data_IF_956263643090
#
_entry.id   IF_956263643090
#
_cell.length_a   1.000
_cell.length_b   1.000
_cell.length_c   1.000
_cell.angle_alpha   90.00
_cell.angle_beta   90.00
_cell.angle_gamma   90.00
#
_symmetry.space_group_name_H-M   'P 1'
#
loop_
_entity.id
_entity.type
_entity.pdbx_description
1 polymer ?
#
# COMPACT_ATOMS: atom_id res chain seq x y z
N UNK A 1 -16.48 -30.29 3.99
CA UNK A 1 -15.29 -29.81 4.42
C UNK A 1 -14.73 -28.86 3.49
N UNK A 2 -14.97 -28.87 2.41
CA UNK A 2 -14.78 -27.44 1.43
C UNK A 2 -14.93 -25.86 2.16
N UNK A 3 -16.07 -25.81 2.49
CA UNK A 3 -16.53 -24.88 3.35
C UNK A 3 -15.73 -24.33 5.03
N UNK A 4 -15.62 -25.35 5.41
CA UNK A 4 -14.14 -25.03 6.59
C UNK A 4 -13.29 -24.40 6.05
N UNK A 5 -12.66 -25.35 4.63
CA UNK A 5 -11.27 -24.89 4.36
C UNK A 5 -11.23 -23.30 3.67
N UNK A 6 -12.31 -22.96 3.39
CA UNK A 6 -12.61 -21.37 2.93
C UNK A 6 -12.51 -20.24 3.98
N UNK A 7 -13.37 -20.55 4.90
CA UNK A 7 -13.59 -19.85 6.05
C UNK A 7 -12.47 -19.88 6.64
N UNK A 8 -11.15 -20.69 7.20
CA UNK A 8 -10.01 -20.84 7.61
C UNK A 8 -9.08 -20.05 7.16
N UNK A 9 -9.37 -20.12 4.99
CA UNK A 9 -7.98 -19.56 4.59
C UNK A 9 -8.83 -17.45 4.76
N UNK A 10 -9.80 -17.44 4.69
CA UNK A 10 -10.73 -16.03 4.97
C UNK A 10 -10.09 -15.30 6.33
N UNK A 11 -9.83 -16.21 7.02
CA UNK A 11 -9.83 -15.69 8.40
C UNK A 11 -8.27 -15.73 8.71
N UNK A 12 -7.50 -16.35 7.89
CA UNK A 12 -5.54 -15.91 7.62
C UNK A 12 -5.35 -14.56 7.16
N UNK A 13 -6.24 -14.37 5.66
CA UNK A 13 -6.16 -12.85 5.13
C UNK A 13 -6.76 -11.97 6.22
N UNK A 14 -7.75 -12.07 6.98
CA UNK A 14 -7.80 -10.95 7.57
C UNK A 14 -7.32 -10.70 8.71
N UNK A 15 -6.20 -11.93 9.84
CA UNK A 15 -5.08 -12.04 10.50
C UNK A 15 -4.19 -11.08 9.52
N UNK A 16 -3.63 -11.45 8.92
CA UNK A 16 -2.41 -10.93 8.03
C UNK A 16 -2.85 -9.33 7.32
N UNK A 17 -3.78 -8.66 7.06
CA UNK A 17 -4.51 -7.70 6.86
C UNK A 17 -4.13 -6.41 8.25
N UNK A 18 -4.85 -7.29 9.50
CA UNK A 18 -4.53 -6.70 10.41
C UNK A 18 -2.95 -6.21 10.90
N UNK A 19 -2.31 -7.41 10.80
CA UNK A 19 -1.13 -6.94 10.80
C UNK A 19 -0.28 -5.89 10.62
N UNK A 20 -0.44 -6.36 8.54
CA UNK A 20 -0.01 -5.69 7.79
C UNK A 20 -0.09 -3.78 7.90
N UNK A 21 -1.58 -3.93 8.35
CA UNK A 21 -2.02 -1.91 9.02
C UNK A 21 -1.13 -2.25 10.21
N UNK A 22 -1.42 -2.95 11.23
CA UNK A 22 -0.42 -2.45 12.67
C UNK A 22 0.96 -2.26 12.24
N UNK A 23 2.02 -2.90 11.23
CA UNK A 23 2.89 -2.59 10.66
C UNK A 23 3.58 -1.14 9.93
N UNK A 24 1.81 -0.60 9.08
CA UNK A 24 1.92 0.31 8.84
C UNK A 24 2.21 1.63 9.24
N UNK A 25 0.98 1.73 10.66
CA UNK A 25 0.72 1.99 11.44
C UNK A 25 2.00 2.83 12.06
N UNK A 26 3.12 1.48 12.48
CA UNK A 26 4.26 1.39 13.45
C UNK A 26 5.29 2.44 12.24
N UNK A 27 4.97 1.81 10.91
CA UNK A 27 5.91 2.41 10.06
C UNK A 27 6.34 3.85 9.83
N UNK A 28 4.83 4.46 10.16
CA UNK A 28 4.81 5.86 10.25
C UNK A 28 5.25 6.94 11.38
N UNK A 29 5.80 6.25 12.39
CA UNK A 29 6.76 6.32 13.41
C UNK A 29 7.58 6.72 12.91
N UNK A 30 8.89 5.84 11.83
CA UNK A 30 9.88 6.41 11.66
C UNK A 30 9.71 7.34 9.92
N UNK A 31 9.38 8.85 10.14
CA UNK A 31 9.31 9.35 9.91
C UNK A 31 10.57 10.34 9.48
N UNK A 32 11.42 10.38 8.21
CA UNK A 32 12.30 10.90 7.64
C UNK A 32 11.94 12.90 7.85
N UNK A 33 12.36 13.78 8.58
CA UNK A 33 12.32 15.04 8.01
C UNK A 33 12.54 15.81 6.92
N UNK A 34 12.04 16.07 6.32
CA UNK A 34 12.26 16.72 4.54
C UNK A 34 11.74 18.26 4.36
N UNK A 35 12.50 19.08 3.22
CA UNK A 35 11.66 20.06 3.02
C UNK A 35 10.13 19.81 2.37
N UNK A 36 9.09 20.88 3.06
CA UNK A 36 7.60 20.46 2.81
C UNK A 36 7.41 19.26 3.17
N UNK A 37 7.62 18.57 4.89
CA UNK A 37 6.85 17.80 6.02
C UNK A 37 7.96 16.66 5.62
N UNK A 38 7.19 15.15 5.74
CA UNK A 38 7.97 14.03 5.96
C UNK A 38 7.89 12.88 5.06
N UNK A 39 9.23 11.77 4.79
CA UNK A 39 8.79 10.62 4.09
C UNK A 39 8.83 9.66 4.82
N UNK A 40 8.09 9.01 4.48
CA UNK A 40 7.76 7.62 5.03
C UNK A 40 8.24 6.30 4.87
N UNK A 41 8.01 5.19 5.49
CA UNK A 41 9.11 3.90 4.44
C UNK A 41 7.62 3.32 4.47
N UNK A 42 6.44 3.68 5.12
CA UNK A 42 5.02 2.98 5.47
C UNK A 42 4.87 2.22 3.43
N UNK A 43 5.10 2.94 2.78
CA UNK A 43 4.98 2.33 1.31
C UNK A 43 5.36 1.28 0.36
N UNK A 44 6.00 0.82 1.53
CA UNK A 44 6.88 -0.47 1.21
C UNK A 44 5.76 -1.44 1.65
N UNK A 45 5.63 -1.33 2.96
CA UNK A 45 4.04 -2.33 3.45
C UNK A 45 3.21 -2.18 2.85
N UNK A 46 2.44 -0.83 2.01
CA UNK A 46 1.25 -0.66 1.48
C UNK A 46 1.47 -1.70 0.42
N UNK A 47 2.80 -1.89 -0.87
CA UNK A 47 2.86 -2.11 -1.97
C UNK A 47 2.84 -3.62 -1.60
N UNK A 48 3.47 -4.61 -0.49
CA UNK A 48 3.59 -6.03 -0.29
C UNK A 48 1.70 -6.34 0.26
N UNK A 49 1.60 -5.58 0.95
CA UNK A 49 -0.18 -5.90 1.22
C UNK A 49 -0.93 -5.79 -0.08
N UNK A 50 -0.96 -4.64 -1.24
CA UNK A 50 -1.79 -4.99 -2.06
C UNK A 50 -1.12 -6.16 -3.15
N UNK A 51 0.36 -6.15 -3.36
CA UNK A 51 0.40 -7.38 -4.37
C UNK A 51 -0.05 -8.81 -3.46
N UNK A 52 -0.54 -8.66 -2.15
CA UNK A 52 -0.64 -9.79 -1.42
C UNK A 52 -1.96 -10.04 -1.28
N UNK A 53 -3.26 -9.28 -0.94
CA UNK A 53 -4.10 -9.24 -0.22
C UNK A 53 -4.96 -8.91 -1.45
N UNK A 54 -6.29 -9.08 -1.45
CA UNK A 54 -7.27 -8.61 -2.22
C UNK A 54 -7.71 -7.01 -2.25
N UNK A 55 -8.11 -6.59 -3.30
CA UNK A 55 -8.33 -4.71 -3.65
C UNK A 55 -9.04 -4.13 -2.21
N UNK A 56 -10.12 -4.96 -1.21
CA UNK A 56 -10.71 -4.13 -0.25
C UNK A 56 -9.98 -4.11 0.92
N UNK A 57 -9.47 -5.83 1.41
CA UNK A 57 -7.89 -5.63 2.15
C UNK A 57 -6.85 -4.68 1.95
N UNK A 58 -7.01 -4.55 0.55
CA UNK A 58 -5.22 -3.82 0.52
C UNK A 58 -5.56 -2.05 0.63
N UNK A 59 -6.76 -1.96 0.24
CA UNK A 59 -7.19 -0.74 0.52
C UNK A 59 -7.64 -0.19 2.22
N UNK A 60 -7.81 -1.16 2.79
CA UNK A 60 -7.99 -0.88 4.45
C UNK A 60 -7.01 -1.18 5.22
N UNK A 61 -5.58 -1.81 4.72
CA UNK A 61 -4.49 -1.94 5.38
C UNK A 61 -3.54 -0.47 5.15
N UNK A 62 -4.09 -0.23 3.89
CA UNK A 62 -2.83 0.99 3.14
C UNK A 62 -3.74 2.16 3.71
N UNK A 63 -4.85 2.20 3.52
CA UNK A 63 -5.87 3.65 3.76
C UNK A 63 -6.07 3.92 5.24
N UNK A 64 -6.48 3.00 5.55
CA UNK A 64 -6.89 3.06 7.14
C UNK A 64 -5.38 2.73 7.95
N UNK A 65 -4.59 2.36 7.40
CA UNK A 65 -3.49 2.07 8.31
C UNK A 65 -2.50 3.63 8.67
N UNK A 66 -2.67 4.12 7.01
CA UNK A 66 -1.83 5.52 6.81
C UNK A 66 -2.59 6.43 7.28
N UNK A 67 -4.03 6.36 7.96
CA UNK A 67 -5.21 7.52 8.40
C UNK A 67 -4.60 7.47 9.68
N UNK A 68 -4.87 6.05 10.47
CA UNK A 68 -4.57 6.03 11.85
C UNK A 68 -2.76 5.88 12.20
N UNK A 69 -1.67 5.88 11.35
CA UNK A 69 -0.38 6.37 11.62
C UNK A 69 -0.74 7.77 11.69
N UNK A 70 -1.25 8.69 10.57
CA UNK A 70 -1.10 10.28 10.84
C UNK A 70 -1.74 10.76 11.84
N UNK A 71 -2.66 10.09 12.63
CA UNK A 71 -3.66 10.64 13.16
C UNK A 71 -2.90 10.86 14.57
N UNK A 72 -1.74 9.70 14.68
CA UNK A 72 -1.36 9.09 15.85
C UNK A 72 -0.05 10.48 15.74
N UNK A 73 0.75 10.77 14.69
CA UNK A 73 1.76 11.19 14.63
C UNK A 73 2.25 12.16 13.76
N UNK A 74 1.15 12.47 12.97
CA UNK A 74 1.08 13.79 11.71
C UNK A 74 -0.20 14.08 11.67
N UNK A 75 -1.28 14.50 11.90
CA UNK A 75 -2.88 14.66 12.04
C UNK A 75 -3.15 15.54 10.41
N UNK A 76 -2.31 16.02 10.19
CA UNK A 76 -2.87 17.28 9.16
C UNK A 76 -3.10 16.48 7.97
N UNK A 77 -2.28 15.39 7.35
CA UNK A 77 -3.01 14.99 6.34
C UNK A 77 -4.09 13.17 6.11
N UNK A 78 -4.03 13.39 7.10
CA UNK A 78 -4.83 11.86 7.49
C UNK A 78 -6.01 11.57 6.61
N UNK A 79 -6.89 12.20 6.30
CA UNK A 79 -7.73 12.03 5.77
C UNK A 79 -7.45 12.20 3.62
N UNK A 80 -5.92 12.88 3.43
CA UNK A 80 -5.80 12.37 2.48
C UNK A 80 -5.09 11.08 2.46
N UNK A 81 -4.19 11.06 3.33
CA UNK A 81 -3.68 9.75 3.21
C UNK A 81 -4.65 8.55 3.37
N UNK A 82 -5.77 8.53 4.13
CA UNK A 82 -6.91 7.27 4.02
C UNK A 82 -7.41 7.34 2.45
N UNK A 83 -7.44 8.33 2.17
CA UNK A 83 -7.61 8.13 -0.01
C UNK A 83 -6.78 7.74 -0.46
N UNK A 84 -5.55 8.63 -0.50
CA UNK A 84 -4.07 8.36 -1.63
C UNK A 84 -3.59 6.69 -1.44
N UNK A 85 -3.04 6.81 -0.13
CA UNK A 85 -3.25 5.03 -0.14
C UNK A 85 -3.89 3.61 0.01
N UNK A 86 -5.04 4.40 0.41
CA UNK A 86 -6.04 3.51 -0.09
C UNK A 86 -6.46 3.20 -1.18
N UNK A 87 -6.78 4.05 -2.21
CA UNK A 87 -6.68 4.32 -4.10
C UNK A 87 -5.69 3.82 -3.97
N UNK A 88 -4.11 3.57 -3.63
CA UNK A 88 -3.11 3.43 -3.98
C UNK A 88 -2.97 2.03 -4.10
N UNK A 89 -3.51 1.50 -3.18
CA UNK A 89 -3.07 0.24 -2.49
C UNK A 89 -4.44 -0.60 -3.68
N UNK A 90 -5.78 -0.60 -3.26
CA UNK A 90 -6.68 -0.96 -4.12
C UNK A 90 -6.18 -1.18 -5.88
N UNK A 91 -6.04 -0.37 -5.88
CA UNK A 91 -5.48 -0.29 -7.54
C UNK A 91 -4.06 -0.64 -7.81
N UNK A 92 -3.48 -1.19 -7.11
CA UNK A 92 -2.40 -1.66 -7.08
C UNK A 92 -2.69 -3.57 -6.96
N UNK A 93 -3.34 -3.72 -5.84
CA UNK A 93 -3.86 -4.97 -5.86
C UNK A 93 -4.64 -5.51 -7.35
N UNK A 94 -5.88 -4.60 -7.42
CA UNK A 94 -6.47 -4.83 -8.51
C UNK A 94 -5.63 -5.13 -10.34
N UNK A 95 -4.53 -4.48 -10.58
CA UNK A 95 -3.85 -4.63 -11.66
C UNK A 95 -2.92 -6.01 -11.01
N UNK A 96 -2.15 -6.04 -9.97
CA UNK A 96 -1.84 -7.13 -9.69
C UNK A 96 -2.35 -8.44 -9.80
N UNK A 97 -3.45 -8.87 -9.74
CA UNK A 97 -4.38 -9.96 -9.57
C UNK A 97 -5.59 -10.37 -10.48
N UNK A 98 -5.70 -8.85 -11.44
CA UNK A 98 -6.93 -9.25 -12.27
C UNK A 98 -6.22 -9.06 -14.04
N UNK A 99 -5.17 -7.79 -14.06
CA UNK A 99 -4.03 -7.75 -15.02
C UNK A 99 -3.36 -9.36 -15.37
N UNK A 100 -3.02 -8.97 -16.35
CA UNK A 100 -1.82 -9.99 -17.02
C UNK A 100 -1.47 -11.16 -15.85
N UNK A 101 -2.15 -11.86 -15.75
CA UNK A 101 -2.44 -13.09 -15.28
C UNK A 101 -1.68 -14.12 -15.47
N UNK A 102 -0.71 -14.66 -16.67
CA UNK A 102 0.49 -15.54 -17.13
C UNK A 102 1.41 -14.86 -16.38
N UNK A 103 1.67 -13.28 -16.11
CA UNK A 103 2.99 -12.63 -15.97
C UNK A 103 2.55 -11.69 -14.62
N UNK A 104 3.04 -12.62 -13.40
CA UNK A 104 2.18 -11.67 -12.09
C UNK A 104 3.46 -10.91 -11.69
N UNK A 105 4.15 -10.96 -11.87
CA UNK A 105 5.84 -9.93 -11.84
C UNK A 105 5.43 -8.51 -12.15
N UNK A 106 5.21 -9.11 -13.83
CA UNK A 106 5.06 -7.72 -14.90
C UNK A 106 3.60 -7.40 -14.26
N UNK A 107 2.15 -7.62 -13.71
CA UNK A 107 1.22 -7.04 -13.57
C UNK A 107 1.63 -6.52 -11.69
N UNK A 108 2.40 -6.63 -11.40
CA UNK A 108 2.75 -6.36 -10.02
C UNK A 108 3.73 -5.18 -10.43
N UNK A 109 4.32 -5.24 -11.08
CA UNK A 109 5.56 -4.03 -11.57
C UNK A 109 4.68 -2.70 -11.97
N UNK A 110 3.49 -3.22 -12.70
CA UNK A 110 2.64 -2.03 -13.69
C UNK A 110 2.19 -1.58 -12.79
N UNK A 111 0.96 -2.36 -11.64
CA UNK A 111 0.32 -1.85 -10.57
C UNK A 111 1.07 -0.95 -9.41
N UNK A 112 2.23 -1.03 -9.08
CA UNK A 112 3.19 0.00 -7.74
C UNK A 112 3.23 0.65 -8.57
N UNK A 113 4.22 1.19 -9.84
CA UNK A 113 4.26 2.29 -10.91
C UNK A 113 3.16 2.91 -11.04
N UNK A 114 1.32 2.39 -11.16
CA UNK A 114 0.10 3.25 -11.51
C UNK A 114 -0.03 3.87 -9.92
N UNK A 115 0.19 3.11 -9.64
CA UNK A 115 0.19 3.19 -7.58
C UNK A 115 1.10 4.22 -7.16
N UNK A 116 2.04 4.59 -7.54
CA UNK A 116 2.76 5.36 -7.16
C UNK A 116 2.66 7.16 -7.88
N UNK A 117 2.16 6.80 -8.85
CA UNK A 117 1.05 8.03 -9.77
C UNK A 117 0.02 8.52 -8.41
N UNK A 118 -0.58 7.93 -8.58
CA UNK A 118 -1.76 7.88 -7.31
C UNK A 118 -1.94 8.57 -6.11
N UNK A 119 -0.76 8.03 -5.61
CA UNK A 119 -0.16 8.83 -4.10
C UNK A 119 0.91 9.64 -4.47
N UNK A 120 1.40 9.94 -5.32
CA UNK A 120 2.15 11.39 -5.67
C UNK A 120 1.56 12.09 -5.90
N UNK A 121 0.34 12.24 -6.53
CA UNK A 121 -0.59 13.10 -7.46
C UNK A 121 -1.83 13.59 -6.15
N UNK A 122 -1.85 12.25 -5.47
CA UNK A 122 -3.25 12.69 -4.16
C UNK A 122 -2.67 13.30 -3.27
N UNK A 123 -1.26 13.01 -2.78
CA UNK A 123 -0.63 13.89 -1.94
C UNK A 123 -0.46 15.35 -2.16
N UNK A 124 0.18 15.40 -3.51
CA UNK A 124 0.67 16.59 -4.26
C UNK A 124 -0.88 17.58 -4.36
N UNK A 125 -2.70 17.29 -4.38
CA UNK A 125 -3.44 17.99 -4.78
C UNK A 125 -3.98 18.05 -3.38
N UNK A 126 -3.94 17.13 -2.02
CA UNK A 126 -4.38 17.19 -1.00
C UNK A 126 -3.57 18.46 -0.41
N UNK A 127 -1.93 18.56 -0.47
CA UNK A 127 -1.24 19.60 -0.25
C UNK A 127 -1.91 20.99 -0.74
N UNK A 128 -2.25 21.20 -1.81
CA UNK A 128 -2.68 22.21 -2.70
C UNK A 128 -4.09 23.00 -1.99
N UNK A 129 -4.77 21.69 -2.15
CA UNK A 129 -6.24 22.34 -1.64
C UNK A 129 -6.94 22.11 -0.34
N UNK A 130 -6.06 21.10 0.84
CA UNK A 130 -6.88 20.93 1.92
C UNK A 130 -6.07 21.19 3.02
N UNK A 131 -4.69 21.15 3.16
CA UNK A 131 -3.93 21.23 4.49
C UNK A 131 -2.38 22.39 4.37
N UNK A 132 -2.25 22.65 3.12
CA UNK A 132 -1.11 23.38 3.04
C UNK A 132 -0.92 24.21 1.40
N UNK A 133 0.28 25.11 1.05
CA UNK A 133 0.11 25.38 -0.41
C UNK A 133 0.94 24.85 -1.17
N UNK A 134 0.43 25.80 -2.21
CA UNK A 134 0.98 25.20 -3.80
C UNK A 134 2.80 24.99 -3.58
N UNK A 135 3.44 26.17 -3.04
CA UNK A 135 5.17 25.94 -2.52
C UNK A 135 5.28 24.82 -1.90
N UNK A 136 4.73 24.57 -0.88
CA UNK A 136 4.90 23.24 -0.27
C UNK A 136 4.96 22.07 -0.84
N UNK A 137 3.75 22.08 -1.76
CA UNK A 137 3.52 20.96 -1.90
C UNK A 137 4.61 20.72 -3.59
N UNK A 138 5.14 21.84 -4.15
CA UNK A 138 6.35 21.52 -5.08
C UNK A 138 7.49 21.65 -4.40
N UNK A 139 7.79 21.76 -3.10
CA UNK A 139 9.08 22.15 -2.38
C UNK A 139 8.76 20.13 -2.15
N UNK A 140 7.78 19.46 -1.48
CA UNK A 140 7.62 18.06 -0.81
C UNK A 140 7.67 17.12 -2.51
N UNK A 141 7.09 17.12 -3.48
CA UNK A 141 7.18 16.87 -4.63
C UNK A 141 8.14 15.35 -4.93
N UNK A 142 9.58 15.80 -4.88
CA UNK A 142 10.58 15.25 -5.46
C UNK A 142 10.94 14.27 -4.29
N UNK A 143 10.72 14.30 -3.13
CA UNK A 143 10.29 13.81 -1.87
C UNK A 143 9.29 12.81 -2.08
N UNK A 144 8.37 13.01 -2.25
CA UNK A 144 6.92 12.19 -2.54
C UNK A 144 7.28 11.43 -4.14
N UNK A 145 7.46 11.64 -5.16
CA UNK A 145 8.52 10.33 -5.71
C UNK A 145 9.47 9.53 -5.43
N UNK A 146 10.62 10.11 -4.38
CA UNK A 146 11.30 9.15 -3.76
C UNK A 146 11.17 7.86 -3.00
N UNK A 147 9.91 8.48 -2.50
CA UNK A 147 9.39 7.57 -1.34
C UNK A 147 8.59 6.69 -2.38
N UNK A 148 7.47 7.00 -3.21
CA UNK A 148 6.98 6.40 -3.80
C UNK A 148 7.59 5.50 -4.33
N UNK A 149 8.68 5.49 -4.97
CA UNK A 149 10.10 5.03 -5.83
C UNK A 149 10.60 3.90 -4.85
N UNK A 150 10.73 4.38 -3.66
CA UNK A 150 11.52 3.52 -2.52
C UNK A 150 10.37 2.36 -2.32
N UNK A 151 8.74 2.68 -2.10
CA UNK A 151 7.84 1.81 -1.88
C UNK A 151 7.55 0.94 -2.93
N UNK A 152 7.61 1.14 -3.87
CA UNK A 152 7.38 0.40 -5.57
C UNK A 152 8.42 -0.63 -5.26
N UNK A 153 10.13 -0.30 -5.12
CA UNK A 153 11.59 -1.20 -4.86
C UNK A 153 11.19 -1.86 -4.64
N UNK A 154 10.77 -1.86 -3.00
CA UNK A 154 10.99 -2.33 -1.75
C UNK A 154 9.61 -3.54 -1.42
N UNK A 155 8.75 -2.75 -1.84
CA UNK A 155 7.32 -4.29 -2.15
C UNK A 155 7.63 -5.01 -2.98
N UNK A 156 8.06 -4.84 -4.31
CA UNK A 156 8.42 -5.80 -5.29
C UNK A 156 9.87 -6.91 -4.61
N UNK A 157 10.77 -6.49 -4.57
CA UNK A 157 11.93 -7.03 -4.01
C UNK A 157 11.39 -7.85 -2.42
N UNK A 158 10.39 -7.68 -1.47
CA UNK A 158 10.08 -8.27 -0.70
C UNK A 158 9.12 -9.52 -1.32
N UNK A 159 8.43 -9.00 -2.19
CA UNK A 159 7.03 -9.86 -2.99
C UNK A 159 7.56 -10.83 -3.73
N UNK A 160 8.95 -10.37 -4.16
CA UNK A 160 9.07 -11.69 -5.49
C UNK A 160 10.84 -11.93 -5.19
N UNK A 161 11.78 -11.39 -4.45
CA UNK A 161 12.80 -11.72 -4.71
C UNK A 161 13.42 -12.27 -3.28
N UNK A 162 12.52 -12.01 -2.41
CA UNK A 162 12.42 -12.58 -0.96
C UNK A 162 11.41 -13.84 -0.73
N UNK A 163 10.95 -13.86 -1.91
CA UNK A 163 9.79 -14.53 -1.83
C UNK A 163 8.70 -14.74 -0.98
N UNK A 164 7.96 -13.84 -0.48
CA UNK A 164 6.93 -13.17 0.53
C UNK A 164 5.83 -13.77 -0.17
N UNK A 165 5.38 -13.94 -1.94
CA UNK A 165 4.27 -14.15 -2.52
C UNK A 165 4.44 -16.06 -2.70
N UNK A 166 5.53 -16.28 -2.72
CA UNK A 166 5.62 -17.79 -2.39
C UNK A 166 5.31 -18.05 -1.51
N UNK A 167 5.30 -17.88 -0.69
CA UNK A 167 5.27 -18.23 1.09
C UNK A 167 3.64 -17.80 1.27
N UNK A 168 3.07 -16.83 0.85
CA UNK A 168 1.78 -16.37 0.81
C UNK A 168 0.79 -17.47 0.32
N UNK A 169 1.51 -17.83 -1.08
CA UNK A 169 0.44 -19.26 -1.62
C UNK A 169 0.55 -20.47 -1.34
N UNK A 170 1.90 -20.54 -0.66
CA UNK A 170 2.07 -21.97 0.46
C UNK A 170 0.97 -22.10 1.06
N UNK A 171 0.70 -20.92 1.96
CA UNK A 171 -0.27 -21.15 2.74
C UNK A 171 -1.79 -20.68 2.90
N UNK A 172 -1.86 -20.71 1.69
CA UNK A 172 -3.54 -20.30 1.15
C UNK A 172 -3.76 -18.69 1.67
N UNK A 173 -2.76 -17.64 1.65
CA UNK A 173 -2.98 -16.44 2.12
C UNK A 173 -3.00 -15.31 0.75
N UNK A 174 -2.29 -15.71 0.03
CA UNK A 174 -2.37 -15.22 -1.06
C UNK A 174 -3.59 -15.22 -1.99
N UNK A 175 -4.09 -13.77 -1.91
CA UNK A 175 -5.69 -13.59 -2.95
C UNK A 175 -5.30 -13.65 -4.15
N UNK A 176 -6.30 -15.11 -4.87
CA UNK A 176 -6.36 -15.31 -6.20
C UNK A 176 -7.87 -15.23 -6.41
N UNK A 177 -7.68 -14.17 -7.76
CA UNK A 177 -9.56 -14.12 -8.54
C UNK A 177 -9.86 -15.39 -8.64
N UNK A 178 -9.45 -16.53 -9.06
CA UNK A 178 -10.00 -17.68 -9.20
C UNK A 178 -10.04 -18.98 -8.99
N UNK A 179 -10.42 -18.17 -7.55
CA UNK A 179 -10.79 -19.11 -6.35
C UNK A 179 -12.27 -18.50 -5.68
N UNK A 180 -12.40 -17.55 -6.17
CA UNK A 180 -14.12 -17.23 -5.95
C UNK A 180 -15.13 -18.01 -6.81
#
# INVERSE_FOLDING_TARGET
>A
MKEKTKSHASLIRLCLGAILMAVNVVMCSFSIPVPGGHLYLNDVVICVAAIVLDPVSAFLTGGVGAFLGDLIFYPLPMFVSLVSHGLQAAVISLIAHYALKKHPVAASGIGVAVGAVIMVTGYTLGKIFVYSTFEYAMLKLPYEILQAAVGAIGGMLLCWKCGLVKIAKKHGIYFDPAEK
#
